data_IF_437057600487
#
_entry.id   IF_437057600487
#
_cell.length_a   1.000
_cell.length_b   1.000
_cell.length_c   1.000
_cell.angle_alpha   90.00
_cell.angle_beta   90.00
_cell.angle_gamma   90.00
#
_symmetry.space_group_name_H-M   'P 1'
#
loop_
_entity.id
_entity.type
_entity.pdbx_description
1 polymer ?
#
# COMPACT_ATOMS: atom_id res chain seq x y z
N UNK A 1 1.80 14.70 -4.54
CA UNK A 1 0.75 14.48 -5.66
C UNK A 1 1.34 12.96 -6.11
N UNK A 2 0.50 12.66 -7.16
CA UNK A 2 0.83 10.92 -7.51
C UNK A 2 1.16 11.52 -8.67
N UNK A 3 2.59 10.77 -9.07
CA UNK A 3 3.31 11.22 -10.49
C UNK A 3 2.71 10.13 -11.08
N UNK A 4 1.63 10.55 -11.83
CA UNK A 4 0.86 9.65 -13.01
C UNK A 4 2.07 9.46 -14.32
N UNK A 5 2.66 10.21 -15.16
CA UNK A 5 3.61 10.07 -15.50
C UNK A 5 4.35 8.84 -15.42
N UNK A 6 5.03 8.49 -14.21
CA UNK A 6 5.85 7.37 -14.03
C UNK A 6 4.87 6.49 -14.11
N UNK A 7 3.74 6.53 -13.75
CA UNK A 7 2.37 5.51 -13.01
C UNK A 7 2.56 4.53 -14.61
N UNK A 8 1.76 5.31 -15.73
CA UNK A 8 2.15 4.96 -17.08
C UNK A 8 3.02 4.58 -18.28
N UNK A 9 4.40 4.81 -17.18
CA UNK A 9 5.71 3.88 -17.98
C UNK A 9 5.76 2.75 -17.26
N UNK A 10 5.07 2.39 -16.14
CA UNK A 10 4.91 0.76 -15.33
C UNK A 10 3.79 0.37 -16.08
N UNK A 11 2.91 0.65 -16.49
CA UNK A 11 1.73 -0.01 -17.05
C UNK A 11 1.10 1.29 -17.58
N UNK A 12 1.72 0.78 -19.24
CA UNK A 12 0.99 1.89 -20.49
C UNK A 12 -0.18 1.39 -20.94
N UNK A 13 -0.40 0.41 -20.92
CA UNK A 13 -1.84 0.13 -20.96
C UNK A 13 -3.07 -0.23 -20.09
N UNK A 14 -2.76 0.74 -19.06
CA UNK A 14 -3.65 0.43 -17.90
C UNK A 14 -4.18 1.97 -17.74
N UNK A 15 -5.29 2.48 -18.43
CA UNK A 15 -5.77 4.19 -18.34
C UNK A 15 -5.37 4.62 -16.77
N UNK A 16 -4.49 5.67 -16.89
CA UNK A 16 -4.34 6.55 -15.73
C UNK A 16 -5.16 7.14 -14.66
N UNK A 17 -6.33 7.26 -15.40
CA UNK A 17 -7.63 7.58 -14.67
C UNK A 17 -8.05 6.38 -14.04
N UNK A 18 -8.16 5.47 -14.69
CA UNK A 18 -8.54 4.06 -13.79
C UNK A 18 -7.69 3.78 -12.75
N UNK A 19 -6.37 3.60 -12.43
CA UNK A 19 -5.29 4.03 -11.86
C UNK A 19 -5.64 4.64 -10.58
N UNK A 20 -5.83 6.25 -11.22
CA UNK A 20 -6.06 7.00 -9.88
C UNK A 20 -7.41 6.87 -9.31
N UNK A 21 -8.27 6.27 -10.01
CA UNK A 21 -9.65 6.26 -8.83
C UNK A 21 -9.34 5.34 -8.35
N UNK A 22 -8.67 3.70 -8.46
CA UNK A 22 -8.16 2.97 -7.52
C UNK A 22 -7.74 3.45 -6.65
N UNK A 23 -6.64 3.73 -6.32
CA UNK A 23 -5.76 4.59 -5.61
C UNK A 23 -6.53 5.20 -4.79
N UNK A 24 -7.51 6.22 -4.93
CA UNK A 24 -8.62 7.34 -4.09
C UNK A 24 -9.44 6.32 -3.73
N UNK A 25 -9.74 5.59 -4.39
CA UNK A 25 -10.80 4.13 -3.22
C UNK A 25 -9.96 3.45 -2.08
N UNK A 26 -8.50 3.03 -2.45
CA UNK A 26 -8.21 2.03 -1.56
C UNK A 26 -7.00 2.62 -0.28
N UNK A 27 -6.72 4.38 -0.94
CA UNK A 27 -6.00 4.75 0.41
C UNK A 27 -5.93 6.54 0.30
N UNK A 28 -7.32 6.52 -0.24
CA UNK A 28 -7.24 8.12 -0.30
C UNK A 28 -6.05 9.47 -1.35
N UNK A 29 -5.33 8.38 -1.93
CA UNK A 29 -4.09 8.73 -1.96
C UNK A 29 -2.76 9.00 -0.96
N UNK A 30 -3.05 7.90 0.00
CA UNK A 30 -2.12 7.70 1.10
C UNK A 30 -0.99 6.81 0.82
N UNK A 31 0.20 7.54 0.46
CA UNK A 31 0.94 6.39 0.05
C UNK A 31 1.88 5.36 1.44
N UNK A 32 1.77 5.89 2.38
CA UNK A 32 1.94 5.65 3.77
C UNK A 32 0.73 4.42 4.30
N UNK A 33 -0.66 4.18 3.69
CA UNK A 33 -1.39 4.13 4.18
C UNK A 33 -0.96 2.45 4.42
N UNK A 34 -1.51 1.93 6.15
CA UNK A 34 -1.17 0.62 6.30
C UNK A 34 -2.32 -0.01 6.73
N UNK A 35 -3.26 -1.07 5.92
CA UNK A 35 -4.41 -2.02 7.03
C UNK A 35 -4.22 -2.87 7.68
N UNK A 36 -4.24 -3.18 8.79
CA UNK A 36 -4.11 -4.67 9.04
C UNK A 36 -5.51 -4.95 9.26
N UNK A 37 -5.69 -6.44 8.36
CA UNK A 37 -6.91 -7.07 8.06
C UNK A 37 -7.23 -7.87 9.69
N UNK A 38 -8.51 -7.81 10.22
CA UNK A 38 -9.18 -8.84 10.86
C UNK A 38 -8.80 -7.05 12.13
N UNK A 39 -8.00 -6.10 12.24
CA UNK A 39 -8.22 -5.10 13.13
C UNK A 39 -9.56 -3.92 12.65
N UNK A 40 -10.24 -3.47 14.07
CA UNK A 40 -10.86 -2.82 14.34
C UNK A 40 -10.22 -1.34 13.59
N UNK A 41 -11.03 -0.71 13.09
CA UNK A 41 -10.86 0.92 12.20
C UNK A 41 -9.89 1.98 13.21
N UNK A 42 -10.33 2.03 14.84
CA UNK A 42 -10.20 2.88 15.81
C UNK A 42 -8.18 2.05 15.91
N UNK A 43 -7.66 0.58 15.61
CA UNK A 43 -6.67 0.35 16.15
C UNK A 43 -5.91 0.08 14.90
N UNK A 44 -6.01 1.08 13.51
CA UNK A 44 -4.90 0.78 12.49
C UNK A 44 -3.81 2.07 13.07
N UNK A 45 -2.58 1.20 12.26
CA UNK A 45 -1.35 2.09 12.05
C UNK A 45 -1.83 3.12 11.56
N UNK A 46 -0.88 4.74 11.79
CA UNK A 46 -1.16 5.74 10.89
C UNK A 46 0.29 6.69 10.92
N UNK A 47 0.95 5.62 9.92
CA UNK A 47 2.37 6.12 10.06
C UNK A 47 2.51 7.49 8.99
N UNK A 48 3.99 8.34 9.14
CA UNK A 48 3.41 9.32 8.76
C UNK A 48 4.95 9.88 7.33
N UNK A 49 5.95 8.44 7.87
CA UNK A 49 6.64 8.29 6.34
C UNK A 49 6.73 6.65 5.83
N UNK A 50 7.90 7.02 5.17
CA UNK A 50 8.12 5.54 4.44
C UNK A 50 8.72 4.31 5.72
N UNK A 51 9.80 5.11 6.22
CA UNK A 51 9.88 4.00 7.63
C UNK A 51 8.97 3.47 8.55
N UNK A 52 8.02 4.15 9.43
CA UNK A 52 7.03 4.25 9.76
C UNK A 52 6.42 3.15 9.02
N UNK A 53 5.86 3.42 7.95
CA UNK A 53 4.98 2.12 7.25
C UNK A 53 5.44 0.73 7.13
N UNK A 54 6.84 0.97 6.68
CA UNK A 54 7.36 -0.38 7.11
C UNK A 54 7.39 -1.11 7.99
N UNK A 55 8.15 -0.41 9.42
CA UNK A 55 7.88 -0.64 10.99
C UNK A 55 6.59 -1.09 11.00
N UNK A 56 5.72 -0.40 11.06
CA UNK A 56 4.06 -1.12 11.08
C UNK A 56 4.06 -2.35 10.50
N UNK A 57 4.14 -2.50 8.97
CA UNK A 57 3.91 -3.65 8.39
C UNK A 57 4.70 -4.70 8.84
N UNK A 58 5.94 -4.54 9.22
CA UNK A 58 6.93 -5.81 9.60
C UNK A 58 6.25 -6.03 11.23
N UNK A 59 5.97 -5.42 11.90
CA UNK A 59 5.39 -5.84 13.17
C UNK A 59 3.81 -6.16 13.32
N UNK A 60 3.18 -6.43 12.19
CA UNK A 60 1.66 -7.13 12.23
C UNK A 60 2.03 -8.05 11.06
N UNK A 61 2.99 -8.28 10.29
CA UNK A 61 3.57 -9.25 9.70
C UNK A 61 4.41 -10.37 10.73
N UNK A 62 4.96 -10.06 11.70
CA UNK A 62 5.45 -10.86 12.45
C UNK A 62 4.77 -11.04 13.83
N UNK A 63 3.55 -10.73 13.98
CA UNK A 63 2.15 -11.01 14.81
C UNK A 63 1.47 -11.69 13.96
N UNK A 64 2.05 -12.31 12.87
CA UNK A 64 0.59 -13.20 11.77
C UNK A 64 -0.07 -12.25 11.09
N UNK A 65 -0.99 -11.08 11.31
CA UNK A 65 -1.61 -10.57 10.51
C UNK A 65 -1.10 -10.45 9.46
N UNK A 66 -2.41 -10.39 8.06
CA UNK A 66 -2.41 -10.19 6.45
C UNK A 66 -2.07 -8.07 6.22
N UNK A 67 -1.27 -7.83 5.84
CA UNK A 67 -1.39 -6.18 5.90
C UNK A 67 -1.41 -5.86 4.48
N UNK A 68 -2.34 -4.83 4.29
CA UNK A 68 -2.66 -3.97 3.09
C UNK A 68 -1.75 -2.51 3.17
N UNK A 69 -1.05 -2.64 2.27
CA UNK A 69 0.17 -1.78 2.10
C UNK A 69 0.17 -0.47 0.82
N UNK A 70 0.28 0.67 0.83
CA UNK A 70 0.63 1.46 -0.17
C UNK A 70 -0.33 1.78 -0.50
N UNK A 71 -0.42 2.75 -1.60
CA UNK A 71 -1.37 3.46 -2.29
C UNK A 71 -2.79 2.58 -3.36
N UNK A 72 -1.96 1.14 -3.52
CA UNK A 72 -3.09 0.15 -4.03
C UNK A 72 -3.69 -0.65 -2.48
N UNK A 73 -3.14 -0.48 -1.78
CA UNK A 73 -3.45 -1.58 -0.40
C UNK A 73 -3.00 -2.63 -1.09
N UNK A 74 -1.65 -3.44 -1.59
CA UNK A 74 -1.32 -4.49 -2.20
C UNK A 74 -1.12 -5.12 -0.75
N UNK A 75 -1.77 -6.50 -0.79
CA UNK A 75 -1.91 -7.56 0.69
C UNK A 75 -0.35 -8.51 1.11
N UNK A 76 0.35 -8.33 1.99
CA UNK A 76 1.33 -8.96 2.25
C UNK A 76 1.55 -10.62 2.17
N UNK A 77 0.40 -10.78 2.18
CA UNK A 77 0.28 -12.22 1.74
C UNK A 77 0.69 -12.67 0.10
N UNK A 78 0.42 -11.28 -1.11
CA UNK A 78 1.05 -11.45 -2.25
C UNK A 78 2.33 -11.12 -2.91
N UNK A 79 3.15 -10.36 -1.84
CA UNK A 79 4.03 -9.70 -1.63
C UNK A 79 4.81 -10.43 -2.71
N UNK A 80 5.36 -11.90 -2.37
CA UNK A 80 6.75 -12.88 -2.71
C UNK A 80 6.32 -13.13 -4.40
N UNK A 81 4.67 -13.19 -4.54
CA UNK A 81 4.46 -13.56 -5.90
C UNK A 81 4.62 -12.19 -6.80
N UNK A 82 4.10 -11.34 -6.53
CA UNK A 82 4.15 -9.93 -6.96
C UNK A 82 5.63 -9.16 -7.34
N UNK A 83 6.92 -9.79 -6.84
CA UNK A 83 7.92 -9.45 -5.98
C UNK A 83 8.04 -7.96 -5.69
N UNK A 84 6.98 -7.95 -4.83
CA UNK A 84 7.01 -6.62 -4.13
C UNK A 84 7.68 -6.48 -2.82
N UNK A 85 8.38 -5.35 -2.96
CA UNK A 85 9.65 -5.45 -1.88
C UNK A 85 9.06 -3.96 -1.00
N UNK A 86 9.00 -4.40 0.83
CA UNK A 86 8.68 -3.62 1.22
C UNK A 86 9.09 -1.46 1.53
N UNK A 87 10.81 -1.89 1.24
CA UNK A 87 11.43 -0.90 1.44
C UNK A 87 10.97 0.34 0.40
N UNK A 88 10.12 -0.17 -0.63
CA UNK A 88 9.94 0.96 -1.64
C UNK A 88 8.20 1.45 -1.43
N UNK A 89 7.61 1.37 -0.26
CA UNK A 89 6.46 1.50 -0.24
C UNK A 89 6.28 2.76 0.13
#
# INVERSE_FOLDING_TARGET
MIDMPSVSACAPEIATDTLQKIIMVESGGNPFAVNVNKMSAGSRPKPKNVADAVAATQYWIAKGYPVDVGLMQVNSRNFKMLGAVLDKV
#
